data_IF_829319660855
#
_entry.id   IF_829319660855
#
_cell.length_a   1.000
_cell.length_b   1.000
_cell.length_c   1.000
_cell.angle_alpha   90.00
_cell.angle_beta   90.00
_cell.angle_gamma   90.00
#
_symmetry.space_group_name_H-M   'P 1'
#
loop_
_entity.id
_entity.type
_entity.pdbx_description
1 polymer ?
#
# COMPACT_ATOMS: atom_id res chain seq x y z
N UNK A 1 7.81 5.26 -25.98
CA UNK A 1 7.12 3.95 -25.38
C UNK A 1 6.79 3.81 -24.10
N UNK A 2 6.82 4.81 -23.11
CA UNK A 2 6.97 4.01 -21.32
C UNK A 2 6.14 3.87 -20.63
N UNK A 3 4.82 5.33 -21.02
CA UNK A 3 3.81 5.09 -20.15
C UNK A 3 2.99 3.69 -19.57
N UNK A 4 2.84 3.11 -20.37
CA UNK A 4 2.15 1.89 -20.21
C UNK A 4 3.01 0.75 -18.97
N UNK A 5 4.56 0.91 -18.71
CA UNK A 5 5.28 -0.20 -17.86
C UNK A 5 5.09 0.95 -16.19
N UNK A 6 5.18 1.79 -16.29
CA UNK A 6 5.03 2.45 -15.03
C UNK A 6 3.60 1.99 -14.55
N UNK A 7 3.01 3.20 -15.39
CA UNK A 7 1.49 2.50 -14.90
C UNK A 7 0.69 1.66 -14.92
N UNK A 8 1.32 0.02 -15.39
CA UNK A 8 1.32 -1.19 -14.84
C UNK A 8 1.59 -1.38 -13.52
N UNK A 9 2.70 -1.33 -12.87
CA UNK A 9 3.54 -1.18 -12.00
C UNK A 9 2.56 -0.40 -10.88
N UNK A 10 2.11 0.53 -11.09
CA UNK A 10 1.28 1.42 -10.03
C UNK A 10 -0.04 0.44 -9.99
N UNK A 11 -0.32 0.37 -11.04
CA UNK A 11 -2.06 -0.46 -10.79
C UNK A 11 -2.15 -1.65 -10.27
N UNK A 12 -0.91 -2.80 -10.68
CA UNK A 12 -0.38 -3.95 -9.74
C UNK A 12 -0.22 -3.35 -8.31
N UNK A 13 0.70 -2.32 -7.88
CA UNK A 13 1.04 -2.44 -6.55
C UNK A 13 -0.47 -1.29 -5.45
N UNK A 14 -1.61 -1.13 -6.49
CA UNK A 14 -2.40 -0.53 -5.73
C UNK A 14 -3.52 -2.02 -5.62
N UNK A 15 -3.53 -2.71 -6.50
CA UNK A 15 -4.77 -3.99 -6.32
C UNK A 15 -4.21 -5.17 -5.87
N UNK A 16 -3.06 -5.32 -5.46
CA UNK A 16 -2.27 -5.95 -4.44
C UNK A 16 -2.58 -5.45 -2.92
N UNK A 17 -2.85 -4.17 -2.64
CA UNK A 17 -3.20 -3.33 -1.44
C UNK A 17 -4.59 -3.45 -1.29
N UNK A 18 -4.91 -3.59 -2.65
CA UNK A 18 -6.93 -3.90 -2.06
C UNK A 18 -7.34 -4.89 -1.93
N UNK A 19 -6.12 -6.21 -2.19
CA UNK A 19 -6.66 -7.45 -1.66
C UNK A 19 -6.26 -7.78 -0.50
N UNK A 20 -5.12 -7.03 -0.05
CA UNK A 20 -4.65 -7.18 1.29
C UNK A 20 -5.75 -5.88 2.57
N UNK A 21 -6.33 -5.17 1.38
CA UNK A 21 -7.10 -4.65 2.29
C UNK A 21 -8.67 -5.22 2.89
N UNK A 22 -9.01 -6.07 1.87
CA UNK A 22 -10.11 -6.74 1.79
C UNK A 22 -10.07 -7.70 3.05
N UNK A 23 -8.82 -8.73 3.12
CA UNK A 23 -8.31 -9.40 4.44
C UNK A 23 -8.36 -8.86 5.18
N UNK A 24 -8.08 -7.63 5.44
CA UNK A 24 -8.17 -6.91 6.85
C UNK A 24 -9.36 -6.27 7.09
N UNK A 25 -10.43 -6.09 6.35
CA UNK A 25 -11.98 -5.89 6.73
C UNK A 25 -12.52 -7.07 7.07
N UNK A 26 -11.84 -8.33 6.39
CA UNK A 26 -12.49 -9.63 7.16
C UNK A 26 -12.72 -9.72 8.65
N UNK A 27 -11.29 -9.56 8.51
CA UNK A 27 -10.69 -9.85 9.95
C UNK A 27 -10.99 -9.04 10.88
N UNK A 28 -11.15 -7.77 10.50
CA UNK A 28 -12.01 -6.36 11.36
C UNK A 28 -13.90 -6.93 11.95
N UNK A 29 -14.34 -7.24 10.84
CA UNK A 29 -15.52 -8.03 11.21
C UNK A 29 -15.69 -8.98 11.88
N UNK A 30 -14.75 -9.83 11.71
CA UNK A 30 -14.74 -11.03 13.07
C UNK A 30 -14.76 -10.52 14.28
N UNK A 31 -14.00 -9.73 14.41
CA UNK A 31 -13.58 -9.22 15.73
C UNK A 31 -14.41 -8.54 16.12
N UNK A 32 -15.88 -8.30 15.60
CA UNK A 32 -16.89 -6.89 15.72
C UNK A 32 -16.27 -5.76 16.66
N UNK A 33 -15.51 -5.79 15.94
CA UNK A 33 -14.52 -3.82 15.62
C UNK A 33 -15.61 -3.57 14.79
N UNK A 34 -16.18 -2.56 14.76
CA UNK A 34 -16.57 -1.58 13.73
C UNK A 34 -15.46 -1.05 12.86
N UNK A 35 -14.05 -1.31 13.45
CA UNK A 35 -12.64 -0.64 12.74
C UNK A 35 -12.73 0.56 12.84
N UNK A 36 -11.96 1.75 12.33
CA UNK A 36 -12.35 2.89 11.99
C UNK A 36 -13.59 2.78 10.27
N UNK A 37 -14.78 2.81 10.87
CA UNK A 37 -16.05 2.57 9.74
C UNK A 37 -15.94 2.13 8.65
N UNK A 38 -16.22 1.01 7.92
CA UNK A 38 -15.93 0.69 6.21
C UNK A 38 -16.14 2.01 5.01
N UNK A 39 -16.56 3.22 5.90
CA UNK A 39 -16.51 4.91 5.18
C UNK A 39 -15.24 5.18 4.99
N UNK A 40 -14.78 5.11 5.92
CA UNK A 40 -13.23 6.01 6.09
C UNK A 40 -12.40 4.88 5.16
N UNK A 41 -12.43 3.50 4.97
CA UNK A 41 -11.15 2.88 3.94
C UNK A 41 -11.82 3.02 2.93
N UNK A 42 -13.20 3.13 2.22
CA UNK A 42 -13.88 3.46 1.15
C UNK A 42 -13.17 4.72 0.74
N UNK A 43 -13.28 5.81 1.20
CA UNK A 43 -13.23 7.46 1.29
C UNK A 43 -11.33 7.13 1.09
N UNK A 44 -10.59 6.27 1.23
CA UNK A 44 -9.10 6.28 1.53
C UNK A 44 -8.57 5.58 -0.10
N UNK A 45 -9.62 4.70 -0.72
CA UNK A 45 -9.76 4.29 -1.65
C UNK A 45 -9.93 5.43 -2.94
N UNK A 46 -11.03 6.07 -2.70
CA UNK A 46 -11.24 7.11 -3.43
C UNK A 46 -10.54 7.98 -3.71
N UNK A 47 -9.92 8.55 -2.79
CA UNK A 47 -8.71 9.39 -3.10
C UNK A 47 -7.33 9.20 -3.86
N UNK A 48 -7.17 7.76 -3.23
CA UNK A 48 -6.01 6.85 -4.08
C UNK A 48 -6.35 6.77 -5.28
N UNK A 49 -7.15 6.84 -5.40
CA UNK A 49 -7.44 6.24 -6.83
C UNK A 49 -7.38 7.44 -7.96
N UNK A 50 -8.14 8.67 -7.30
CA UNK A 50 -7.96 9.77 -7.59
C UNK A 50 -6.81 10.67 -7.80
N UNK A 51 -5.93 10.34 -6.54
CA UNK A 51 -4.08 10.88 -7.18
C UNK A 51 -3.31 9.99 -7.49
N UNK A 52 -3.79 8.96 -7.92
CA UNK A 52 -2.61 8.21 -9.27
C UNK A 52 -3.62 8.74 -10.10
N UNK A 53 -4.75 9.23 -10.57
CA UNK A 53 -4.96 9.74 -11.56
C UNK A 53 -4.60 10.96 -11.86
N UNK A 54 -4.40 11.81 -10.96
CA UNK A 54 -3.57 12.98 -10.82
C UNK A 54 -2.10 13.17 -11.22
N UNK A 55 -1.40 12.25 -10.51
CA UNK A 55 0.03 11.86 -10.93
C UNK A 55 0.75 11.35 -12.19
N UNK A 56 -0.50 10.81 -13.11
CA UNK A 56 -0.63 10.65 -14.69
C UNK A 56 0.47 11.86 -15.55
N UNK A 57 -0.08 13.04 -14.84
CA UNK A 57 0.43 14.69 -15.43
C UNK A 57 2.04 14.31 -15.26
N UNK A 58 2.52 13.72 -14.12
CA UNK A 58 3.80 14.16 -13.70
C UNK A 58 4.84 13.36 -14.73
N UNK A 59 6.20 13.81 -14.71
CA UNK A 59 6.89 12.71 -15.53
C UNK A 59 7.28 11.22 -14.27
N UNK A 60 7.52 10.29 -15.74
CA UNK A 60 7.96 8.83 -14.79
C UNK A 60 9.07 9.06 -13.24
N UNK A 61 10.13 10.02 -13.58
CA UNK A 61 10.87 9.74 -12.82
C UNK A 61 10.59 10.52 -11.22
N UNK A 62 9.63 11.95 -11.40
CA UNK A 62 8.53 12.22 -10.50
C UNK A 62 8.43 11.61 -9.87
N UNK A 63 7.55 10.64 -10.17
CA UNK A 63 6.68 9.34 -9.49
C UNK A 63 7.12 8.55 -9.05
N UNK A 64 8.79 7.82 -9.36
CA UNK A 64 8.89 7.05 -8.74
C UNK A 64 9.49 7.75 -7.39
N UNK A 65 10.06 8.32 -7.95
CA UNK A 65 10.67 9.18 -6.68
C UNK A 65 9.77 9.02 -5.56
N UNK A 66 8.52 9.81 -5.78
CA UNK A 66 7.36 9.65 -4.89
C UNK A 66 6.78 8.17 -4.04
N UNK A 67 6.75 7.52 -5.06
CA UNK A 67 6.55 5.93 -4.96
C UNK A 67 7.78 5.18 -4.01
N UNK A 68 8.97 5.93 -4.49
CA UNK A 68 10.27 5.19 -3.67
C UNK A 68 10.07 6.10 -1.73
N UNK A 69 9.81 7.19 -2.10
CA UNK A 69 9.91 7.79 -0.66
C UNK A 69 8.74 6.98 0.65
N UNK A 70 7.38 6.88 -0.38
CA UNK A 70 6.35 6.67 0.41
C UNK A 70 6.33 5.06 0.77
N UNK A 71 6.91 4.20 -0.16
CA UNK A 71 7.37 2.56 -0.07
C UNK A 71 8.02 2.61 1.37
N UNK A 72 9.61 3.32 1.15
CA UNK A 72 10.30 3.33 2.49
C UNK A 72 9.86 3.78 3.73
N UNK A 73 8.72 4.67 3.61
CA UNK A 73 8.13 5.28 5.31
C UNK A 73 7.02 4.09 5.69
N UNK A 74 6.35 3.20 4.64
CA UNK A 74 5.73 2.29 4.82
C UNK A 74 5.89 1.18 5.16
N UNK A 75 8.09 0.77 4.72
CA UNK A 75 8.33 -0.57 5.58
C UNK A 75 8.73 -0.36 6.89
N UNK A 76 9.32 0.92 6.88
CA UNK A 76 9.67 2.06 8.12
C UNK A 76 8.54 1.78 9.61
N UNK A 77 7.35 2.42 8.95
CA UNK A 77 6.21 2.42 9.85
C UNK A 77 5.49 0.94 10.21
N UNK A 78 5.37 -0.15 9.51
CA UNK A 78 4.96 -1.37 9.50
C UNK A 78 6.03 -2.18 10.70
N UNK A 79 7.28 -2.21 10.51
CA UNK A 79 8.20 -2.87 11.53
C UNK A 79 8.02 -1.95 12.26
N UNK A 80 8.11 -0.77 12.57
CA UNK A 80 7.59 -0.20 13.62
C UNK A 80 6.73 -1.05 14.37
N UNK A 81 5.34 -1.11 14.15
CA UNK A 81 4.34 -1.21 14.68
C UNK A 81 4.50 -2.93 14.66
N UNK A 82 5.17 -3.89 14.02
CA UNK A 82 5.33 -5.28 14.34
C UNK A 82 6.34 -5.38 16.24
N UNK A 83 7.29 -4.12 15.68
CA UNK A 83 8.20 -4.48 17.51
C UNK A 83 7.49 -3.86 18.16
N UNK A 84 6.70 -3.20 17.81
CA UNK A 84 5.85 -2.24 18.90
C UNK A 84 4.89 -3.01 19.61
N UNK A 85 3.97 -3.77 18.83
CA UNK A 85 2.97 -5.22 18.91
C UNK A 85 3.68 -6.93 19.29
N UNK A 86 4.65 -6.91 19.83
CA UNK A 86 5.16 -8.31 20.12
C UNK A 86 4.02 -9.16 20.00
N UNK A 87 2.91 -8.83 21.08
CA UNK A 87 1.70 -9.87 21.45
C UNK A 87 0.83 -9.95 20.57
N UNK A 88 0.74 -9.38 19.49
CA UNK A 88 -0.27 -8.91 18.08
C UNK A 88 -0.30 -10.82 17.98
N UNK A 89 -1.62 -11.09 17.23
CA UNK A 89 -2.08 -12.68 16.74
C UNK A 89 -1.43 -12.65 15.45
N UNK A 90 -1.02 -13.63 15.44
CA UNK A 90 0.23 -14.11 14.32
C UNK A 90 -0.97 -14.14 12.67
N UNK A 91 -2.09 -13.78 12.68
CA UNK A 91 -2.48 -13.42 11.64
C UNK A 91 -2.22 -11.89 11.02
N UNK A 92 -2.26 -11.14 12.07
CA UNK A 92 -2.45 -9.99 12.07
C UNK A 92 -0.94 -9.60 11.57
N UNK A 93 0.42 -10.16 12.58
CA UNK A 93 1.54 -10.00 11.99
C UNK A 93 1.84 -10.46 10.43
N UNK A 94 1.13 -11.65 9.94
CA UNK A 94 1.44 -11.92 8.84
C UNK A 94 0.64 -10.84 7.55
N UNK A 95 -0.24 -10.20 7.74
CA UNK A 95 -0.70 -9.94 7.38
C UNK A 95 0.13 -8.21 7.08
N UNK A 96 0.89 -7.57 8.47
CA UNK A 96 1.92 -6.55 8.67
C UNK A 96 3.32 -6.53 7.45
N UNK A 97 3.15 -8.26 7.52
CA UNK A 97 4.58 -8.73 6.84
C UNK A 97 4.31 -8.67 5.33
N UNK A 98 3.48 -8.89 5.32
CA UNK A 98 2.94 -9.35 3.11
C UNK A 98 2.55 -8.00 3.01
N UNK A 99 2.11 -6.71 3.47
CA UNK A 99 2.74 -5.51 3.49
C UNK A 99 3.64 -4.85 3.35
N UNK A 100 4.45 -5.26 4.01
CA UNK A 100 6.16 -4.67 4.05
C UNK A 100 6.94 -5.19 2.75
N UNK A 101 6.53 -6.43 2.04
CA UNK A 101 7.01 -7.27 1.30
C UNK A 101 6.69 -6.58 -0.20
N UNK A 102 5.14 -6.07 0.10
CA UNK A 102 4.56 -5.54 -1.27
C UNK A 102 5.37 -3.94 -1.52
N UNK A 103 5.34 -3.42 -0.20
CA UNK A 103 6.21 -2.20 -0.30
C UNK A 103 7.77 -1.91 -0.63
N UNK A 104 8.10 -3.15 -0.06
CA UNK A 104 9.39 -3.67 -1.18
C UNK A 104 10.01 -3.55 -2.11
N UNK A 105 8.53 -4.46 -2.52
CA UNK A 105 8.81 -4.86 -4.15
C UNK A 105 8.16 -3.86 -4.58
N UNK A 106 7.33 -2.69 -4.75
CA UNK A 106 7.17 -1.10 -5.37
C UNK A 106 8.42 -0.34 -5.38
N UNK A 107 9.18 -0.07 -4.40
CA UNK A 107 10.40 0.63 -4.44
C UNK A 107 11.52 -0.29 -5.11
N UNK A 108 11.58 -2.11 -5.47
CA UNK A 108 12.50 -2.01 -6.16
C UNK A 108 12.13 -2.34 -7.54
N UNK A 109 10.71 -2.02 -8.03
CA UNK A 109 10.07 -1.99 -9.65
C UNK A 109 10.26 -0.40 -9.79
N UNK A 110 10.09 0.62 -8.69
CA UNK A 110 9.40 2.07 -9.28
C UNK A 110 11.27 2.59 -9.57
N UNK A 111 12.58 1.81 -8.93
CA UNK A 111 13.51 2.24 -9.22
C UNK A 111 14.22 2.53 -10.84
N UNK A 112 13.36 1.50 -11.42
CA UNK A 112 13.79 1.47 -12.87
C UNK A 112 13.62 2.58 -14.05
N UNK A 113 12.61 3.55 -13.45
CA UNK A 113 12.26 4.89 -13.92
C UNK A 113 12.58 6.21 -12.84
N UNK A 114 13.63 6.08 -12.00
CA UNK A 114 14.11 7.43 -11.96
C UNK A 114 15.11 7.84 -12.96
#
# INVERSE_FOLDING_TARGET
MDDSRLHDVLTKCRDDHLGLQAQIQEMLDEFHDNGKEPNSIAKSMSWIKTNTKLMMNESDSTIAGLMTDGGNMGVKSLNKYLNEYKAADEKTKDIAKKLIKQEERLVFQVKDFL
#
